data_IF_473181012320
#
_entry.id   IF_473181012320
#
_cell.length_a   1.000
_cell.length_b   1.000
_cell.length_c   1.000
_cell.angle_alpha   90.00
_cell.angle_beta   90.00
_cell.angle_gamma   90.00
#
_symmetry.space_group_name_H-M   'P 1'
#
loop_
_entity.id
_entity.type
_entity.pdbx_description
1 polymer ?
#
# COMPACT_ATOMS: atom_id res chain seq x y z
N UNK A 1 7.21 -12.35 1.81
CA UNK A 1 6.62 -11.72 0.62
C UNK A 1 6.91 -10.05 1.15
N UNK A 2 7.76 -9.42 0.14
CA UNK A 2 8.22 -8.14 0.38
C UNK A 2 6.66 -6.79 0.40
N UNK A 3 6.91 -5.67 0.86
CA UNK A 3 6.43 -4.55 1.20
C UNK A 3 5.38 -4.32 -0.43
N UNK A 4 6.16 -4.25 -1.42
CA UNK A 4 6.06 -3.62 -2.65
C UNK A 4 5.37 -4.89 -3.12
N UNK A 5 5.40 -6.57 -3.02
CA UNK A 5 4.59 -7.55 -3.66
C UNK A 5 3.42 -7.77 -3.54
N UNK A 6 3.21 -7.20 -2.12
CA UNK A 6 1.67 -6.91 -1.32
C UNK A 6 1.20 -5.55 -2.08
N UNK A 7 1.96 -4.51 -2.23
CA UNK A 7 0.89 -3.57 -2.52
C UNK A 7 0.64 -4.02 -3.95
N UNK A 8 1.67 -4.23 -5.29
CA UNK A 8 1.41 -4.32 -6.17
C UNK A 8 0.35 -5.69 -6.43
N UNK A 9 0.51 -7.04 -5.72
CA UNK A 9 -0.90 -7.53 -5.38
C UNK A 9 -1.87 -7.32 -5.68
N UNK A 10 -2.32 -6.16 -4.73
CA UNK A 10 -3.16 -5.78 -4.01
C UNK A 10 -3.71 -4.71 -4.84
N UNK A 11 -3.02 -3.67 -5.66
CA UNK A 11 -3.24 -2.81 -7.00
C UNK A 11 -3.97 -4.00 -8.24
N UNK A 12 -3.36 -4.30 -8.64
CA UNK A 12 -3.12 -5.73 -9.37
C UNK A 12 -4.70 -6.65 -9.75
N UNK A 13 -5.16 -7.08 -7.83
CA UNK A 13 -6.55 -7.76 -7.89
C UNK A 13 -7.57 -6.52 -7.94
N UNK A 14 -7.50 -5.64 -7.25
CA UNK A 14 -8.54 -4.43 -7.23
C UNK A 14 -9.12 -3.85 -9.02
N UNK A 15 -7.86 -3.86 -9.69
CA UNK A 15 -8.15 -3.51 -11.22
C UNK A 15 -8.70 -4.34 -11.79
N UNK A 16 -8.51 -5.80 -11.57
CA UNK A 16 -9.12 -7.11 -12.11
C UNK A 16 -10.83 -7.39 -11.58
N UNK A 17 -10.99 -6.59 -10.67
CA UNK A 17 -12.13 -7.13 -9.85
C UNK A 17 -12.97 -5.83 -10.34
N UNK A 18 -12.46 -4.78 -10.74
CA UNK A 18 -12.92 -3.86 -11.56
C UNK A 18 -12.87 -4.15 -12.73
N UNK A 19 -12.48 -4.69 -13.75
CA UNK A 19 -12.52 -5.16 -14.80
C UNK A 19 -11.71 -4.23 -15.97
N UNK A 20 -10.48 -3.55 -15.32
CA UNK A 20 -9.74 -2.47 -15.67
C UNK A 20 -8.55 -2.92 -15.77
N UNK A 21 -8.50 -4.60 -15.90
CA UNK A 21 -7.55 -5.31 -16.38
C UNK A 21 -7.79 -6.28 -16.53
N UNK A 22 -7.65 -7.74 -17.40
CA UNK A 22 -8.46 -8.36 -18.52
C UNK A 22 -8.00 -9.97 -17.64
N UNK A 23 -8.92 -10.88 -17.43
CA UNK A 23 -8.72 -12.23 -16.48
C UNK A 23 -7.77 -12.89 -16.86
N UNK A 24 -7.21 -12.57 -18.41
CA UNK A 24 -6.21 -13.29 -18.82
C UNK A 24 -4.55 -12.56 -18.82
N UNK A 25 -4.56 -11.66 -18.08
CA UNK A 25 -3.34 -11.11 -17.67
C UNK A 25 -3.25 -11.18 -16.28
N UNK A 26 -1.35 -12.16 -16.21
CA UNK A 26 -0.67 -12.80 -15.04
C UNK A 26 0.31 -11.64 -14.68
N UNK A 27 -0.52 -11.55 -13.02
CA UNK A 27 0.91 -10.12 -11.98
C UNK A 27 1.82 -11.53 -12.19
N UNK A 28 3.06 -10.71 -12.42
CA UNK A 28 4.58 -11.09 -11.97
C UNK A 28 5.68 -10.96 -11.49
N UNK A 29 6.00 -11.11 -10.14
CA UNK A 29 6.69 -10.49 -9.19
C UNK A 29 8.07 -11.71 -9.01
N UNK A 30 9.11 -10.72 -9.26
CA UNK A 30 10.37 -10.85 -9.18
C UNK A 30 11.14 -10.42 -8.40
N UNK A 31 11.90 -10.92 -7.13
CA UNK A 31 12.42 -10.44 -6.25
C UNK A 31 14.22 -10.48 -6.67
N UNK A 32 15.21 -9.52 -6.55
CA UNK A 32 16.59 -9.60 -6.80
C UNK A 32 16.95 -9.20 -5.82
N UNK A 33 18.17 -10.31 -6.11
CA UNK A 33 19.35 -9.34 -5.11
C UNK A 33 19.71 -8.10 -5.30
N UNK A 34 20.38 -7.27 -3.96
CA UNK A 34 20.27 -6.07 -4.02
C UNK A 34 19.13 -5.14 -3.50
N UNK A 35 18.07 -5.98 -2.99
CA UNK A 35 16.81 -5.96 -2.56
C UNK A 35 15.74 -4.53 -3.54
N UNK A 36 15.58 -5.06 -4.73
CA UNK A 36 15.07 -4.33 -5.94
C UNK A 36 13.97 -5.70 -6.33
N UNK A 37 12.46 -4.90 -6.29
CA UNK A 37 11.47 -5.82 -6.55
C UNK A 37 10.68 -5.94 -8.06
N UNK A 38 10.77 -6.64 -8.99
CA UNK A 38 10.39 -6.62 -10.72
C UNK A 38 9.23 -7.16 -10.59
N UNK A 39 8.20 -6.00 -11.01
CA UNK A 39 6.51 -6.07 -11.12
C UNK A 39 6.33 -6.08 -12.86
N UNK A 40 5.31 -6.75 -12.62
CA UNK A 40 5.15 -6.85 -14.40
C UNK A 40 4.03 -7.08 -14.91
N UNK A 41 2.80 -7.39 -15.63
CA UNK A 41 1.99 -8.37 -16.15
C UNK A 41 2.52 -8.75 -17.39
N UNK A 42 2.11 -10.06 -17.67
CA UNK A 42 2.06 -11.02 -18.76
C UNK A 42 1.08 -11.00 -19.51
N UNK A 43 0.80 -11.03 -20.64
CA UNK A 43 -0.38 -11.01 -21.39
C UNK A 43 -1.20 -9.66 -21.86
N UNK A 44 -0.76 -8.84 -20.80
CA UNK A 44 -1.62 -7.28 -20.48
C UNK A 44 -1.39 -6.75 -21.96
N UNK A 45 -2.12 -5.90 -22.35
CA UNK A 45 -2.37 -4.80 -23.28
C UNK A 45 -1.63 -3.81 -22.62
N UNK A 46 -0.54 -2.74 -23.61
CA UNK A 46 0.08 -1.61 -23.35
C UNK A 46 -0.57 -0.74 -22.07
N UNK A 47 -1.98 -0.70 -22.64
CA UNK A 47 -2.91 0.38 -21.67
C UNK A 47 -3.19 -0.38 -20.60
N UNK A 48 -3.48 -1.77 -20.11
CA UNK A 48 -3.45 -2.19 -19.00
C UNK A 48 -2.41 -2.69 -18.19
N UNK A 49 -1.10 -2.46 -18.40
CA UNK A 49 -0.01 -2.53 -18.59
C UNK A 49 0.62 -1.27 -17.71
N UNK A 50 0.02 0.03 -18.30
CA UNK A 50 0.15 1.01 -18.20
C UNK A 50 -0.92 1.42 -17.20
N UNK A 51 -2.12 1.71 -16.73
CA UNK A 51 -3.30 1.79 -16.03
C UNK A 51 -2.55 1.26 -14.70
N UNK A 52 -2.12 -0.56 -14.59
CA UNK A 52 -1.38 -0.84 -13.60
C UNK A 52 -0.22 -0.40 -13.09
N UNK A 53 0.36 0.30 -13.81
CA UNK A 53 2.44 1.16 -13.43
C UNK A 53 1.87 1.95 -12.54
N UNK A 54 1.12 2.70 -12.89
CA UNK A 54 0.23 4.03 -12.57
C UNK A 54 0.02 4.06 -11.09
N UNK A 55 -0.83 2.91 -11.24
CA UNK A 55 -1.32 3.09 -9.59
C UNK A 55 -0.74 2.28 -8.75
N UNK A 56 0.62 1.41 -9.01
CA UNK A 56 1.56 0.87 -8.11
C UNK A 56 2.25 2.21 -7.78
N UNK A 57 2.87 3.14 -9.24
CA UNK A 57 3.41 4.38 -8.53
C UNK A 57 2.82 5.34 -7.58
N UNK A 58 1.29 5.58 -8.08
CA UNK A 58 0.26 6.24 -6.77
C UNK A 58 0.52 5.34 -5.36
N UNK A 59 0.40 4.52 -5.38
CA UNK A 59 0.17 3.64 -4.20
C UNK A 59 1.75 4.08 -3.20
N UNK A 60 2.59 3.65 -4.10
CA UNK A 60 4.44 3.68 -3.31
C UNK A 60 5.03 4.78 -3.30
N UNK A 61 4.54 6.26 -3.95
CA UNK A 61 5.39 7.23 -4.60
C UNK A 61 4.76 8.31 -3.50
N UNK A 62 5.14 9.62 -3.17
CA UNK A 62 4.72 10.57 -2.74
C UNK A 62 3.05 10.71 -2.56
N UNK A 63 2.55 11.79 -2.42
CA UNK A 63 1.02 11.93 -1.69
C UNK A 63 0.97 12.91 -2.69
N UNK A 64 0.58 12.98 -4.19
CA UNK A 64 0.51 13.81 -5.23
C UNK A 64 -1.09 14.38 -5.19
N UNK A 65 -1.86 15.10 -4.22
CA UNK A 65 -3.38 15.55 -4.24
C UNK A 65 -4.05 14.42 -4.47
N UNK A 66 -4.11 13.06 -3.30
CA UNK A 66 -5.05 11.98 -3.59
C UNK A 66 -6.49 12.38 -3.21
N UNK A 67 -7.33 11.55 -3.94
CA UNK A 67 -8.57 11.78 -3.68
C UNK A 67 -8.99 10.91 -2.61
N UNK A 68 -8.68 9.60 -1.62
CA UNK A 68 -8.50 8.82 -0.98
C UNK A 68 -7.42 8.29 -0.60
N UNK A 69 -7.50 7.96 1.05
CA UNK A 69 -6.17 7.43 1.10
C UNK A 69 -5.86 6.20 2.24
N UNK A 70 -5.21 5.61 2.42
CA UNK A 70 -5.04 4.25 2.97
C UNK A 70 -4.29 4.35 4.21
N UNK A 71 -4.42 4.18 5.39
CA UNK A 71 -3.43 3.86 6.74
C UNK A 71 -2.82 2.45 6.39
N UNK A 72 -1.24 2.31 6.51
CA UNK A 72 -0.94 1.25 7.04
C UNK A 72 -0.74 1.33 8.44
N UNK A 73 -1.05 0.34 9.04
CA UNK A 73 -0.03 0.12 10.53
C UNK A 73 0.84 -1.18 10.47
N UNK A 74 1.54 -0.99 11.41
CA UNK A 74 2.26 -2.53 11.57
C UNK A 74 2.75 -2.25 13.52
N UNK A 75 2.30 -3.62 13.60
CA UNK A 75 2.58 -3.84 15.07
C UNK A 75 3.99 -3.85 15.69
N UNK A 76 4.16 -2.97 16.48
CA UNK A 76 4.98 -2.81 17.53
C UNK A 76 5.06 -3.40 18.52
N UNK A 77 6.34 -3.80 19.37
CA UNK A 77 6.20 -4.64 20.85
C UNK A 77 6.26 -3.21 21.36
N UNK A 78 5.24 -3.09 22.59
CA UNK A 78 5.08 -2.22 23.42
C UNK A 78 6.56 -2.31 24.33
N UNK A 79 7.18 -1.50 23.78
CA UNK A 79 8.51 -1.15 24.80
C UNK A 79 7.77 -0.24 26.42
N UNK A 80 7.76 -1.41 27.18
CA UNK A 80 7.76 -0.62 28.69
C UNK A 80 8.69 -1.37 28.77
N UNK A 81 9.10 -0.19 30.15
CA UNK A 81 10.32 -0.37 30.71
C UNK A 81 10.60 -1.79 31.53
N UNK A 82 9.64 -2.62 32.27
CA UNK A 82 9.28 -3.67 32.28
C UNK A 82 9.53 -4.89 31.31
N UNK A 83 9.56 -4.89 30.30
CA UNK A 83 10.06 -5.80 29.24
C UNK A 83 11.66 -6.42 29.51
N UNK A 84 12.59 -5.25 30.12
CA UNK A 84 14.07 -5.40 30.39
C UNK A 84 13.93 -6.47 31.31
N UNK A 85 13.10 -6.41 32.55
CA UNK A 85 12.85 -7.00 33.81
C UNK A 85 12.34 -8.45 33.88
N UNK A 86 11.76 -8.80 32.32
CA UNK A 86 10.53 -10.14 32.46
C UNK A 86 11.95 -10.90 31.97
N UNK A 87 11.72 -11.98 32.58
CA UNK A 87 12.44 -13.37 32.28
C UNK A 87 11.79 -13.56 31.04
N UNK A 88 12.67 -14.21 30.13
CA UNK A 88 12.72 -14.24 28.51
C UNK A 88 11.36 -15.60 28.42
N UNK A 89 11.50 -16.31 29.17
CA UNK A 89 10.23 -17.36 29.21
C UNK A 89 8.77 -16.87 29.54
N UNK A 90 8.41 -15.89 30.10
CA UNK A 90 7.33 -14.68 30.84
C UNK A 90 6.94 -13.83 28.87
N UNK A 91 7.91 -13.70 28.09
CA UNK A 91 8.06 -12.39 26.90
C UNK A 91 6.54 -12.77 25.97
N UNK A 92 6.48 -14.20 25.66
CA UNK A 92 5.23 -14.38 24.51
C UNK A 92 3.62 -14.36 25.33
N UNK A 93 3.69 -14.29 26.27
CA UNK A 93 2.39 -14.41 27.24
C UNK A 93 1.70 -12.68 27.28
N UNK A 94 3.01 -11.85 27.55
CA UNK A 94 3.20 -10.13 28.17
C UNK A 94 2.96 -9.12 27.06
N UNK A 95 3.78 -9.64 25.83
CA UNK A 95 4.05 -8.60 24.78
C UNK A 95 2.63 -7.66 24.55
N UNK A 96 2.24 -6.73 24.95
CA UNK A 96 1.33 -6.11 24.42
C UNK A 96 1.80 -6.03 22.82
N UNK A 97 1.11 -5.68 21.75
CA UNK A 97 1.21 -4.79 20.73
C UNK A 97 0.55 -3.83 20.73
N UNK A 98 1.53 -2.87 20.61
CA UNK A 98 0.28 -1.32 19.90
C UNK A 98 0.77 -1.17 18.32
N UNK A 99 -0.62 -1.39 18.15
CA UNK A 99 -0.66 -0.58 16.73
C UNK A 99 -0.58 0.44 16.12
N UNK A 100 0.71 0.98 15.47
CA UNK A 100 1.37 1.97 15.54
C UNK A 100 1.52 2.34 13.70
N UNK A 101 0.86 3.47 13.40
CA UNK A 101 0.28 4.06 11.96
C UNK A 101 1.63 4.05 11.31
N UNK A 102 2.16 3.55 10.67
CA UNK A 102 3.20 3.69 10.33
C UNK A 102 3.64 3.90 8.31
N UNK A 103 2.65 4.44 7.75
CA UNK A 103 2.56 5.09 6.65
C UNK A 103 0.95 5.58 6.58
N UNK A 104 0.53 6.35 5.49
CA UNK A 104 -0.25 6.82 4.82
C UNK A 104 -0.35 6.81 3.37
N UNK A 105 -0.71 5.67 2.25
CA UNK A 105 -0.76 5.39 1.43
C UNK A 105 -1.65 5.87 0.53
N UNK A 106 -1.49 6.73 -0.99
CA UNK A 106 -3.11 7.07 -2.14
C UNK A 106 -3.34 5.63 -2.20
N UNK A 107 -4.74 5.57 -2.14
CA UNK A 107 -5.72 5.19 -2.88
C UNK A 107 -5.38 5.68 -4.21
N UNK A 108 -4.89 4.56 -6.01
CA UNK A 108 -4.86 5.08 -6.74
C UNK A 108 -5.92 5.72 -7.56
N UNK A 109 -6.09 6.62 -8.01
CA UNK A 109 -6.59 7.53 -9.06
C UNK A 109 -7.82 6.25 -9.89
N UNK A 110 -7.27 5.60 -10.30
CA UNK A 110 -8.35 4.50 -10.99
C UNK A 110 -9.20 3.95 -10.01
N UNK A 111 -8.65 3.67 -8.95
CA UNK A 111 -9.58 3.13 -7.76
C UNK A 111 -10.04 4.00 -6.86
N UNK A 112 -9.98 5.41 -7.00
CA UNK A 112 -10.24 6.32 -5.97
C UNK A 112 -11.21 7.48 -6.66
N UNK A 113 -11.58 6.94 -8.22
CA UNK A 113 -13.13 7.95 -8.41
C UNK A 113 -14.73 7.70 -7.71
N UNK A 114 -14.76 6.71 -6.97
CA UNK A 114 -15.82 6.57 -6.56
C UNK A 114 -15.57 5.83 -5.31
N UNK A 115 -16.44 6.74 -4.53
CA UNK A 115 -16.23 5.62 -2.90
C UNK A 115 -16.10 3.94 -3.20
N UNK A 116 -17.02 3.13 -3.96
CA UNK A 116 -17.61 1.65 -3.92
C UNK A 116 -16.37 1.59 -4.61
N UNK A 117 -15.51 1.84 -5.75
CA UNK A 117 -14.36 1.41 -5.97
C UNK A 117 -12.97 1.63 -4.87
N UNK A 118 -13.04 2.57 -4.29
CA UNK A 118 -12.36 2.75 -3.28
C UNK A 118 -12.31 1.77 -1.74
N UNK A 119 -13.72 1.02 -1.70
CA UNK A 119 -13.79 -0.18 -0.90
C UNK A 119 -13.34 -1.34 -1.49
N UNK A 120 -13.42 -1.69 -2.88
CA UNK A 120 -12.60 -2.48 -3.56
C UNK A 120 -10.87 -2.49 -2.87
N UNK A 121 -10.67 -1.22 -3.12
CA UNK A 121 -8.89 -1.58 -2.81
C UNK A 121 -8.80 -1.55 -1.27
N UNK A 122 -9.47 -1.00 -0.86
CA UNK A 122 -9.46 -1.35 1.11
C UNK A 122 -10.11 -2.63 1.45
N UNK A 123 -11.05 -3.82 0.74
CA UNK A 123 -10.96 -4.97 0.64
C UNK A 123 -9.43 -5.30 0.85
N UNK A 124 -8.81 -5.69 -0.77
CA UNK A 124 -7.78 -6.36 -1.18
C UNK A 124 -6.43 -6.11 0.36
N UNK A 125 -6.41 -4.52 0.31
CA UNK A 125 -5.37 -3.88 1.30
C UNK A 125 -5.37 -4.27 2.44
N UNK A 126 -7.08 -4.58 2.89
CA UNK A 126 -6.75 -5.17 4.35
C UNK A 126 -6.46 -6.57 4.72
N UNK A 127 -6.80 -7.21 3.55
CA UNK A 127 -6.32 -8.80 3.00
C UNK A 127 -5.09 -9.00 3.56
N UNK A 128 -4.11 -8.27 2.43
CA UNK A 128 -2.87 -8.52 1.87
C UNK A 128 -1.92 -7.61 2.31
N UNK A 129 -1.82 -6.03 2.66
CA UNK A 129 -0.77 -5.29 3.15
C UNK A 129 -1.44 -4.87 5.27
N UNK A 130 -2.64 -4.29 5.57
CA UNK A 130 -2.71 -3.90 6.72
C UNK A 130 -4.76 -3.53 7.06
N UNK A 131 -4.71 -4.03 7.93
CA UNK A 131 -6.45 -3.46 8.38
C UNK A 131 -6.13 -1.95 8.69
N UNK A 132 -7.24 -1.48 7.43
CA UNK A 132 -7.51 0.35 7.49
C UNK A 132 -8.76 0.74 7.03
N UNK A 133 -9.13 1.44 6.91
CA UNK A 133 -10.17 2.52 6.39
C UNK A 133 -9.98 3.14 4.97
N UNK A 134 -9.87 3.60 3.74
CA UNK A 134 -9.83 4.43 2.83
C UNK A 134 -10.83 5.78 3.11
N UNK A 135 -10.08 6.57 3.84
CA UNK A 135 -10.57 8.04 4.00
C UNK A 135 -10.58 9.16 2.48
N UNK A 136 -11.66 9.56 2.49
CA UNK A 136 -12.18 10.56 1.49
C UNK A 136 -11.20 11.83 2.07
N UNK A 137 -10.40 12.77 1.23
CA UNK A 137 -9.43 13.55 1.56
C UNK A 137 -9.21 14.96 0.52
N UNK A 138 -10.69 15.36 -0.01
CA UNK A 138 -11.29 16.16 -0.52
C UNK A 138 -11.91 17.24 0.21
N UNK A 139 -11.64 17.29 1.70
CA UNK A 139 -12.92 17.91 2.46
C UNK A 139 -11.91 18.25 3.50
N UNK A 140 -11.85 19.26 4.23
CA UNK A 140 -10.93 20.11 5.47
C UNK A 140 -10.50 19.24 6.54
N UNK A 141 -11.84 17.71 6.66
CA UNK A 141 -11.35 17.09 7.78
C UNK A 141 -9.90 16.09 7.19
N UNK A 142 -10.37 15.43 5.98
CA UNK A 142 -9.46 14.64 4.95
C UNK A 142 -7.94 15.17 4.98
N UNK A 143 -8.19 16.51 4.52
CA UNK A 143 -7.46 17.38 3.88
C UNK A 143 -5.51 16.89 5.22
N UNK A 144 -6.52 17.55 6.47
CA UNK A 144 -5.69 17.60 7.97
C UNK A 144 -5.25 16.17 8.05
N UNK A 145 -5.62 15.18 8.01
CA UNK A 145 -4.81 13.79 7.77
C UNK A 145 -4.23 13.88 7.00
N UNK A 146 -4.12 14.30 5.94
CA UNK A 146 -2.97 13.82 5.07
C UNK A 146 -1.77 15.04 5.43
N UNK A 147 -2.11 16.27 6.16
CA UNK A 147 -1.27 17.28 6.50
C UNK A 147 -0.24 16.49 7.64
N UNK A 148 -1.08 16.04 8.59
CA UNK A 148 -0.47 15.48 9.97
C UNK A 148 0.61 14.37 9.44
N UNK A 149 0.00 13.43 8.72
CA UNK A 149 0.71 12.41 8.29
C UNK A 149 2.11 12.65 7.45
N UNK A 150 2.29 14.13 6.78
CA UNK A 150 3.33 14.70 5.94
C UNK A 150 4.25 15.48 7.32
N UNK A 151 3.76 16.00 8.10
CA UNK A 151 4.30 16.59 9.19
C UNK A 151 4.84 15.86 10.01
N UNK A 152 4.71 14.55 10.56
CA UNK A 152 5.00 13.51 10.90
C UNK A 152 6.00 12.39 10.19
N UNK A 153 6.28 12.42 8.79
CA UNK A 153 7.03 12.05 8.07
C UNK A 153 6.59 10.70 7.66
N UNK A 154 4.97 10.36 7.84
CA UNK A 154 4.53 9.00 7.66
C UNK A 154 4.05 9.74 6.26
N UNK A 155 4.34 9.52 4.74
CA UNK A 155 3.67 9.33 3.92
C UNK A 155 5.39 9.00 3.05
N UNK A 156 4.93 8.01 2.03
CA UNK A 156 6.35 7.28 1.30
C UNK A 156 6.87 8.70 0.19
N UNK A 157 8.28 8.39 0.53
CA UNK A 157 8.68 9.35 -0.07
C UNK A 157 10.06 8.18 -1.18
N UNK A 158 9.67 7.06 -1.66
CA UNK A 158 10.38 6.53 -2.76
C UNK A 158 10.06 7.40 -3.72
N UNK A 159 11.42 7.02 -4.65
CA UNK A 159 11.68 7.39 -5.21
C UNK A 159 11.41 6.71 -7.09
N UNK A 160 10.06 6.62 -7.91
CA UNK A 160 9.93 5.84 -8.52
C UNK A 160 10.61 5.95 -9.96
N UNK A 161 11.19 4.64 -10.22
CA UNK A 161 12.00 5.67 -11.65
C UNK A 161 11.10 4.63 -12.63
N UNK A 162 10.87 5.51 -13.42
CA UNK A 162 10.28 5.10 -14.91
C UNK A 162 11.04 4.73 -16.04
N UNK A 163 11.32 3.28 -16.80
CA UNK A 163 12.07 2.74 -17.82
C UNK A 163 11.16 1.94 -18.69
N UNK A 164 10.90 2.50 -19.65
CA UNK A 164 10.34 1.72 -20.81
C UNK A 164 11.42 0.77 -21.81
N UNK A 165 10.98 -0.11 -21.57
CA UNK A 165 11.87 -1.33 -22.23
C UNK A 165 10.85 -1.87 -23.68
N UNK A 166 11.85 -1.44 -23.97
CA UNK A 166 12.10 -2.06 -25.60
C UNK A 166 12.40 -3.51 -25.88
N UNK A 167 11.57 -4.51 -26.42
CA UNK A 167 11.36 -6.19 -26.57
C UNK A 167 12.32 -6.37 -28.11
#
# INVERSE_FOLDING_TARGET
MSLVSAISEVVFESLREISQISSESALKINERDGGYVRVFLAGASPEEAQIFAQSVRETLGPLSSPRYVIPRFVDVPADTLTNRLLPRILRPWLERRNRRQWMLHAVPTALALKRDLAAVFENHWNAKVSPGQAMFVKNPQGEQVVIDAIRNNLTPSTIVHEKEMFL
#
